data_IF_422980876897
#
_entry.id   IF_422980876897
#
_cell.length_a   1.000
_cell.length_b   1.000
_cell.length_c   1.000
_cell.angle_alpha   90.00
_cell.angle_beta   90.00
_cell.angle_gamma   90.00
#
_symmetry.space_group_name_H-M   'P 1'
#
loop_
_entity.id
_entity.type
_entity.pdbx_description
1 polymer ?
#
# COMPACT_ATOMS: atom_id res chain seq x y z
N UNK A 1 4.64 26.89 -1.17
CA UNK A 1 4.13 25.90 -0.33
C UNK A 1 4.83 24.56 -0.86
N UNK A 2 5.98 23.78 0.11
CA UNK A 2 6.10 22.51 -0.27
C UNK A 2 5.11 21.71 0.18
N UNK A 3 4.34 20.69 -0.52
CA UNK A 3 3.58 19.51 0.11
C UNK A 3 4.46 17.94 -0.26
N UNK A 4 4.97 17.49 0.83
CA UNK A 4 5.34 16.01 0.51
C UNK A 4 4.54 14.96 0.89
N UNK A 5 4.63 14.21 -0.46
CA UNK A 5 3.87 13.07 -0.22
C UNK A 5 4.63 11.76 0.53
N UNK A 6 3.77 11.25 1.10
CA UNK A 6 4.45 9.60 2.08
C UNK A 6 3.20 8.96 1.71
N UNK A 7 4.59 7.96 1.18
CA UNK A 7 3.70 6.32 0.46
C UNK A 7 4.64 5.36 1.28
N UNK A 8 4.03 4.18 1.81
CA UNK A 8 4.16 2.72 1.92
C UNK A 8 3.76 1.54 2.08
N UNK A 9 4.09 0.55 1.52
CA UNK A 9 3.55 -0.16 1.50
C UNK A 9 2.23 -1.41 2.98
N UNK A 10 3.36 -1.04 4.14
CA UNK A 10 2.63 -1.43 5.27
C UNK A 10 1.89 -0.19 6.20
N UNK A 11 1.20 -0.57 6.71
CA UNK A 11 0.56 0.57 7.55
C UNK A 11 2.16 1.08 8.89
N UNK A 12 2.69 0.23 9.00
CA UNK A 12 3.61 0.37 10.59
C UNK A 12 4.71 1.16 9.55
N UNK A 13 5.20 1.12 8.71
CA UNK A 13 6.46 1.82 8.16
C UNK A 13 5.34 3.08 7.64
N UNK A 14 3.97 3.32 7.11
CA UNK A 14 3.36 4.48 7.01
C UNK A 14 3.21 5.45 8.47
N UNK A 15 2.90 5.21 9.41
CA UNK A 15 2.80 5.16 10.87
C UNK A 15 4.13 5.92 11.29
N UNK A 16 5.34 5.15 11.20
CA UNK A 16 6.84 5.87 11.14
C UNK A 16 7.53 6.68 10.77
N UNK A 17 6.43 6.84 9.48
CA UNK A 17 7.15 7.81 8.35
C UNK A 17 6.48 9.39 8.80
N UNK A 18 5.24 8.90 9.22
CA UNK A 18 4.85 10.32 9.02
C UNK A 18 4.93 10.78 10.80
N UNK A 19 4.96 9.65 11.99
CA UNK A 19 5.49 10.32 12.69
C UNK A 19 6.84 11.06 12.80
N UNK A 20 7.63 10.88 12.63
CA UNK A 20 8.68 11.31 12.38
C UNK A 20 8.62 12.84 11.10
N UNK A 21 7.86 12.66 10.52
CA UNK A 21 7.51 14.11 10.00
C UNK A 21 6.65 14.95 11.06
N UNK A 22 6.23 14.48 11.92
CA UNK A 22 4.82 14.84 12.89
C UNK A 22 6.37 15.86 13.75
N UNK A 23 7.18 14.90 14.26
CA UNK A 23 8.70 15.46 15.25
C UNK A 23 9.33 16.93 14.32
N UNK A 24 9.05 17.03 12.67
CA UNK A 24 9.68 17.89 12.42
C UNK A 24 9.33 18.69 11.92
N UNK A 25 7.58 19.30 12.07
CA UNK A 25 6.72 20.04 12.49
C UNK A 25 6.14 20.09 10.46
N UNK A 26 5.80 18.93 10.33
CA UNK A 26 4.82 18.85 8.98
C UNK A 26 3.29 18.37 9.85
N UNK A 27 2.21 19.11 9.35
CA UNK A 27 1.33 18.34 9.65
C UNK A 27 0.20 17.89 8.45
N UNK A 28 -0.60 17.01 8.40
CA UNK A 28 -1.63 16.30 7.44
C UNK A 28 -2.33 17.42 6.61
N UNK A 29 -1.83 17.09 5.32
CA UNK A 29 -3.22 18.19 4.43
C UNK A 29 -3.93 17.29 4.18
N UNK A 30 -3.71 15.81 4.02
CA UNK A 30 -4.94 14.52 3.80
C UNK A 30 -4.70 13.90 4.46
N UNK A 31 -6.16 12.78 4.94
CA UNK A 31 -5.92 11.89 5.65
C UNK A 31 -4.79 10.42 5.27
N UNK A 32 -4.66 9.74 5.75
CA UNK A 32 -4.34 7.76 5.37
C UNK A 32 -5.29 7.35 4.27
N UNK A 33 -4.55 7.37 3.24
CA UNK A 33 -5.49 6.56 2.22
C UNK A 33 -5.29 5.19 1.87
N UNK A 34 -5.96 4.16 1.91
CA UNK A 34 -5.47 2.93 0.90
C UNK A 34 -5.62 2.97 -0.29
N UNK A 35 -4.27 2.56 -0.87
CA UNK A 35 -4.44 2.77 -2.60
C UNK A 35 -4.14 1.47 -2.80
N UNK A 36 -4.82 0.02 -3.42
CA UNK A 36 -4.66 -0.67 -4.34
C UNK A 36 -3.97 -0.86 -5.32
N UNK A 37 -2.93 -1.62 -5.12
CA UNK A 37 -2.15 -1.06 -6.49
C UNK A 37 -1.95 -2.24 -7.58
N UNK A 38 -2.23 -3.43 -7.55
CA UNK A 38 -2.56 -4.70 -8.44
C UNK A 38 -3.39 -6.09 -7.85
N UNK A 39 -4.47 -6.27 -8.27
CA UNK A 39 -4.33 -7.81 -7.98
C UNK A 39 -3.89 -8.73 -9.06
N UNK A 40 -2.92 -9.37 -8.26
CA UNK A 40 -2.29 -10.71 -8.77
C UNK A 40 -2.84 -11.67 -8.58
N UNK A 41 -3.24 -12.29 -9.58
CA UNK A 41 -4.00 -13.53 -9.60
C UNK A 41 -3.31 -14.61 -9.92
N UNK A 42 -2.86 -15.44 -9.23
CA UNK A 42 -1.65 -16.30 -9.66
C UNK A 42 -2.48 -17.80 -10.71
N UNK A 43 -2.56 -17.86 -11.34
CA UNK A 43 -3.10 -19.06 -12.02
C UNK A 43 -1.67 -20.35 -11.96
N UNK A 44 -2.42 -21.37 -11.78
CA UNK A 44 -1.16 -22.15 -11.76
C UNK A 44 -1.43 -23.35 -12.77
N UNK A 45 -0.59 -23.25 -13.82
CA UNK A 45 -0.77 -23.62 -14.99
C UNK A 45 0.09 -25.31 -15.42
N UNK A 46 -0.14 -26.02 -13.98
CA UNK A 46 0.46 -27.42 -13.83
C UNK A 46 -0.51 -28.22 -14.52
N UNK A 47 0.08 -28.93 -15.79
CA UNK A 47 -0.43 -30.33 -16.52
C UNK A 47 -0.59 -31.71 -15.36
N UNK A 48 -2.14 -31.51 -14.83
CA UNK A 48 -2.45 -32.09 -13.50
C UNK A 48 -3.07 -33.07 -14.59
N UNK A 49 -2.81 -34.16 -14.74
CA UNK A 49 -3.69 -35.26 -15.19
C UNK A 49 -4.69 -35.69 -14.54
N UNK A 50 -6.02 -35.17 -14.83
CA UNK A 50 -7.60 -35.22 -14.48
C UNK A 50 -8.35 -33.90 -14.70
N UNK A 51 -9.79 -34.70 -15.08
CA UNK A 51 -10.73 -33.87 -15.73
C UNK A 51 -11.19 -32.64 -14.59
N UNK A 52 -11.01 -31.97 -15.40
CA UNK A 52 -12.14 -30.73 -14.51
C UNK A 52 -11.76 -30.05 -13.31
N UNK A 53 -10.69 -29.55 -13.14
CA UNK A 53 -10.00 -28.70 -11.70
C UNK A 53 -9.10 -27.41 -11.99
N UNK A 54 -9.43 -26.14 -12.09
CA UNK A 54 -8.70 -25.26 -12.19
C UNK A 54 -8.72 -25.36 -10.51
N UNK A 55 -7.94 -24.90 -10.18
CA UNK A 55 -7.48 -24.75 -8.19
C UNK A 55 -6.89 -22.74 -8.29
N UNK A 56 -7.86 -22.25 -7.57
CA UNK A 56 -7.58 -20.75 -7.25
C UNK A 56 -5.99 -21.42 -6.47
N UNK A 57 -5.34 -20.98 -7.06
CA UNK A 57 -4.01 -20.55 -5.98
C UNK A 57 -3.29 -19.34 -4.96
N UNK A 58 -4.62 -18.45 -5.36
CA UNK A 58 -4.28 -17.51 -4.53
C UNK A 58 -4.37 -15.49 -4.69
N UNK A 59 -4.49 -15.04 -4.18
CA UNK A 59 -4.57 -13.24 -4.35
C UNK A 59 -3.77 -12.46 -3.37
N UNK A 60 -3.01 -12.15 -3.75
CA UNK A 60 -2.01 -10.88 -3.32
C UNK A 60 -2.29 -9.61 -3.27
N UNK A 61 -2.73 -9.00 -2.81
CA UNK A 61 -3.70 -7.58 -1.99
C UNK A 61 -2.07 -6.65 -1.97
N UNK A 62 -2.17 -6.13 -3.05
CA UNK A 62 -0.50 -5.17 -2.99
C UNK A 62 -1.38 -3.78 -2.32
N UNK A 63 -1.25 -3.60 -1.27
CA UNK A 63 -2.13 -2.02 -0.03
C UNK A 63 -0.99 -1.37 -0.41
N UNK A 64 -1.02 0.17 -0.81
CA UNK A 64 0.19 0.66 -0.36
C UNK A 64 -1.11 1.86 0.33
N UNK A 65 -0.30 2.54 1.05
CA UNK A 65 -0.46 3.57 2.39
C UNK A 65 -0.36 4.98 1.21
N UNK A 66 -0.91 6.21 1.42
CA UNK A 66 -0.75 7.53 1.17
C UNK A 66 -1.38 8.79 1.80
N UNK A 67 -0.46 9.41 1.71
CA UNK A 67 -0.61 10.88 2.92
C UNK A 67 0.17 11.78 2.22
N UNK A 68 -0.70 13.22 2.44
CA UNK A 68 0.21 14.08 1.79
C UNK A 68 0.59 15.08 3.46
N UNK A 69 1.54 15.71 3.35
CA UNK A 69 1.85 16.51 4.62
C UNK A 69 1.95 17.97 4.13
N UNK A 70 2.26 18.69 4.98
CA UNK A 70 2.63 20.14 4.32
C UNK A 70 4.02 20.62 6.03
N UNK A 71 5.05 21.42 5.53
CA UNK A 71 5.42 21.76 7.05
C UNK A 71 4.87 23.41 7.08
N UNK A 72 4.26 23.53 8.40
CA UNK A 72 3.60 24.41 9.29
C UNK A 72 4.86 25.64 9.70
N UNK A 73 6.38 25.19 10.33
CA UNK A 73 6.65 25.91 10.38
C UNK A 73 7.89 26.15 9.78
#
# INVERSE_FOLDING_TARGET
MFKVPVRRGTMTEMLKAVRDLENRGYDYITPIKKVYRVEKTFYNDGKFKGKDKIRFTGMDDHVSYECWMKKVN
#
